data_IF_279864701055
#
_entry.id   IF_279864701055
#
_cell.length_a   1.000
_cell.length_b   1.000
_cell.length_c   1.000
_cell.angle_alpha   90.00
_cell.angle_beta   90.00
_cell.angle_gamma   90.00
#
_symmetry.space_group_name_H-M   'P 1'
#
loop_
_entity.id
_entity.type
_entity.pdbx_description
1 polymer ?
#
# COMPACT_ATOMS: atom_id res chain seq x y z
N UNK A 1 6.86 -11.73 -10.77
CA UNK A 1 5.69 -11.54 -10.08
C UNK A 1 4.64 -12.58 -9.39
N UNK A 2 4.46 -12.48 -8.35
CA UNK A 2 3.60 -13.83 -8.23
C UNK A 2 1.95 -14.27 -9.03
N UNK A 3 1.55 -15.19 -9.70
CA UNK A 3 0.96 -15.60 -9.99
C UNK A 3 -0.67 -15.39 -9.19
N UNK A 4 -0.71 -15.64 -8.42
CA UNK A 4 -1.83 -15.15 -7.60
C UNK A 4 -1.97 -13.85 -7.34
N UNK A 5 -0.76 -13.03 -6.79
CA UNK A 5 -1.40 -11.21 -6.92
C UNK A 5 -1.75 -10.85 -8.73
N UNK A 6 -1.10 -11.45 -9.20
CA UNK A 6 -1.33 -11.27 -10.18
C UNK A 6 -3.04 -11.56 -10.81
N UNK A 7 -3.49 -12.72 -10.28
CA UNK A 7 -4.91 -12.91 -11.06
C UNK A 7 -5.86 -12.14 -9.94
N UNK A 8 -5.72 -11.46 -8.81
CA UNK A 8 -6.53 -11.35 -8.03
C UNK A 8 -6.49 -9.63 -8.56
N UNK A 9 -5.31 -9.63 -8.49
CA UNK A 9 -5.47 -7.97 -9.16
C UNK A 9 -6.16 -7.48 -10.49
N UNK A 10 -6.19 -8.09 -11.05
CA UNK A 10 -7.06 -8.56 -12.53
C UNK A 10 -8.32 -8.51 -12.39
N UNK A 11 -8.99 -9.32 -11.34
CA UNK A 11 -9.70 -9.85 -11.00
C UNK A 11 -10.48 -7.98 -10.68
N UNK A 12 -9.64 -7.46 -9.67
CA UNK A 12 -10.06 -6.44 -8.94
C UNK A 12 -10.44 -5.44 -9.96
N UNK A 13 -9.70 -5.01 -11.30
CA UNK A 13 -9.26 -4.39 -12.59
C UNK A 13 -10.72 -4.08 -13.10
N UNK A 14 -11.33 -5.56 -13.08
CA UNK A 14 -12.51 -5.84 -13.88
C UNK A 14 -13.33 -5.37 -13.52
N UNK A 15 -13.41 -5.40 -11.73
CA UNK A 15 -14.48 -4.56 -11.42
C UNK A 15 -14.93 -3.26 -11.00
N UNK A 16 -13.67 -3.06 -10.82
CA UNK A 16 -13.99 -1.38 -10.96
C UNK A 16 -14.03 -0.15 -12.10
N UNK A 17 -15.09 0.86 -11.50
CA UNK A 17 -15.55 1.42 -13.15
C UNK A 17 -14.51 2.51 -13.75
N UNK A 18 -13.66 3.03 -12.66
CA UNK A 18 -12.59 3.59 -13.13
C UNK A 18 -11.79 3.55 -13.43
N UNK A 19 -10.90 3.84 -14.16
CA UNK A 19 -9.22 3.80 -14.10
C UNK A 19 -8.09 3.96 -13.72
N UNK A 20 -7.25 3.94 -12.91
CA UNK A 20 -6.46 4.61 -12.24
C UNK A 20 -5.01 4.48 -13.91
N UNK A 21 -4.22 4.76 -13.34
CA UNK A 21 -2.69 4.76 -14.29
C UNK A 21 -1.33 3.60 -13.92
N UNK A 22 -0.88 3.57 -15.17
CA UNK A 22 0.77 2.85 -14.79
C UNK A 22 1.40 4.02 -14.29
N UNK A 23 1.94 3.45 -13.69
CA UNK A 23 3.10 4.36 -13.77
C UNK A 23 4.36 4.27 -15.03
N UNK A 24 5.07 4.93 -14.82
CA UNK A 24 5.92 5.43 -16.38
C UNK A 24 7.70 4.41 -15.76
N UNK A 25 8.59 4.33 -16.79
CA UNK A 25 9.52 3.50 -16.50
C UNK A 25 10.71 4.91 -15.51
N UNK A 26 10.36 5.84 -15.75
CA UNK A 26 11.29 7.12 -15.18
C UNK A 26 11.13 7.45 -13.56
N UNK A 27 9.57 7.33 -13.85
CA UNK A 27 9.12 7.21 -12.52
C UNK A 27 9.56 6.14 -11.10
N UNK A 28 9.44 4.80 -12.03
CA UNK A 28 9.80 3.69 -10.96
C UNK A 28 11.49 4.14 -11.03
N UNK A 29 11.93 4.23 -11.61
CA UNK A 29 13.65 4.30 -11.65
C UNK A 29 13.68 5.42 -10.62
N UNK A 30 13.48 6.45 -10.79
CA UNK A 30 13.66 7.77 -9.61
C UNK A 30 13.01 7.42 -8.25
N UNK A 31 12.12 6.46 -8.35
CA UNK A 31 10.95 5.62 -6.75
C UNK A 31 12.57 4.62 -6.43
N UNK A 32 12.91 4.19 -6.60
CA UNK A 32 13.60 3.27 -6.61
C UNK A 32 15.21 3.88 -6.27
N UNK A 33 15.84 5.00 -6.86
CA UNK A 33 17.01 5.52 -6.95
C UNK A 33 16.72 6.17 -5.21
N UNK A 34 15.58 7.17 -5.34
CA UNK A 34 15.44 8.04 -4.25
C UNK A 34 15.15 6.80 -2.75
N UNK A 35 14.56 5.76 -2.78
CA UNK A 35 14.37 4.44 -2.02
C UNK A 35 15.38 3.92 -1.94
N UNK A 36 16.82 4.00 -1.98
CA UNK A 36 18.33 2.73 -2.20
C UNK A 36 17.53 1.56 -2.45
N UNK A 37 17.02 1.81 -3.25
CA UNK A 37 16.88 -0.27 -3.90
C UNK A 37 15.71 -0.67 -3.47
N UNK A 38 15.14 -0.49 -2.44
CA UNK A 38 14.14 -1.06 -1.60
C UNK A 38 13.20 -1.84 -2.39
N UNK A 39 12.88 -1.33 -3.82
CA UNK A 39 11.66 -1.02 -4.43
C UNK A 39 11.71 -2.88 -5.58
N UNK A 40 11.06 -4.04 -4.80
CA UNK A 40 11.11 -5.40 -5.71
C UNK A 40 11.06 -5.41 -6.87
N UNK A 41 11.50 -5.89 -7.70
CA UNK A 41 11.68 -6.04 -9.20
C UNK A 41 9.69 -6.44 -9.40
N UNK A 42 9.58 -7.29 -8.67
CA UNK A 42 7.97 -7.67 -9.16
C UNK A 42 6.60 -6.69 -8.32
N UNK A 43 7.47 -5.58 -7.67
CA UNK A 43 6.53 -4.44 -7.24
C UNK A 43 6.22 -3.17 -8.49
N UNK A 44 7.93 -2.73 -8.95
CA UNK A 44 8.08 -2.01 -10.01
C UNK A 44 7.21 -3.06 -11.14
N UNK A 45 7.34 -4.20 -11.67
CA UNK A 45 6.26 -4.71 -12.75
C UNK A 45 4.94 -4.56 -12.65
N UNK A 46 4.16 -4.87 -11.36
CA UNK A 46 3.14 -4.26 -10.79
C UNK A 46 3.04 -3.39 -11.34
N UNK A 47 3.07 -2.19 -11.00
CA UNK A 47 3.14 -0.98 -11.16
C UNK A 47 3.69 -0.21 -12.39
N UNK A 48 4.47 -0.82 -13.35
CA UNK A 48 4.35 -0.23 -14.88
C UNK A 48 3.30 -1.16 -15.67
N UNK A 49 2.82 -2.67 -15.21
CA UNK A 49 1.26 -2.87 -16.51
C UNK A 49 0.73 -2.83 -16.01
N UNK A 50 -0.07 -2.49 -14.50
CA UNK A 50 -1.25 -2.54 -14.31
C UNK A 50 -1.63 -1.00 -13.72
N UNK A 51 -3.04 -0.39 -14.16
CA UNK A 51 -3.24 0.71 -13.66
C UNK A 51 -3.77 1.16 -12.42
N UNK A 52 -2.85 0.64 -11.61
CA UNK A 52 -3.11 0.28 -10.00
C UNK A 52 -3.17 2.36 -9.62
N UNK A 53 -2.23 2.58 -9.76
CA UNK A 53 -1.61 4.14 -9.19
C UNK A 53 -3.10 5.19 -8.96
N UNK A 54 -3.71 5.70 -8.49
CA UNK A 54 -4.39 6.72 -7.88
C UNK A 54 -6.15 5.86 -7.76
N UNK A 55 -5.81 4.78 -7.74
CA UNK A 55 -7.30 3.93 -7.40
C UNK A 55 -7.88 3.76 -6.14
N UNK A 56 -8.97 4.23 -5.69
CA UNK A 56 -9.85 4.09 -4.07
C UNK A 56 -10.24 3.01 -4.24
N UNK A 57 -9.68 2.26 -2.80
CA UNK A 57 -9.72 0.98 -2.79
C UNK A 57 -10.19 1.22 -1.20
N UNK A 58 -11.49 0.39 -0.98
CA UNK A 58 -11.69 -0.21 0.55
C UNK A 58 -11.59 -1.27 1.01
N UNK A 59 -11.26 -1.08 3.28
CA UNK A 59 -11.32 -2.74 3.34
C UNK A 59 -11.96 -2.52 4.31
N UNK A 60 -12.86 -3.65 4.93
CA UNK A 60 -13.57 -3.74 6.47
C UNK A 60 -12.91 -3.38 7.36
N UNK A 61 -12.54 -2.46 7.99
CA UNK A 61 -12.15 -2.06 9.31
C UNK A 61 -12.55 -2.29 10.42
N UNK A 62 -13.79 -1.99 10.37
CA UNK A 62 -14.76 -2.36 11.32
C UNK A 62 -16.24 -2.72 11.21
N UNK A 63 -16.97 -3.74 11.97
CA UNK A 63 -17.99 -4.09 11.41
C UNK A 63 -19.02 -2.99 11.39
N UNK A 64 -20.18 -3.17 10.24
CA UNK A 64 -20.91 -2.00 10.04
C UNK A 64 -21.92 -1.21 11.80
N UNK A 65 -21.59 -0.29 11.92
CA UNK A 65 -22.89 0.43 13.05
C UNK A 65 -23.21 1.24 12.38
N UNK A 66 -24.45 1.31 12.69
CA UNK A 66 -25.58 2.92 12.22
C UNK A 66 -25.18 3.14 10.98
N UNK A 67 -24.79 4.53 10.70
CA UNK A 67 -24.66 4.99 9.60
C UNK A 67 -23.31 5.14 9.09
N UNK A 68 -22.57 3.91 10.08
CA UNK A 68 -21.03 4.12 9.49
C UNK A 68 -20.79 2.23 8.74
N UNK A 69 -20.40 2.75 7.69
CA UNK A 69 -20.42 1.18 6.96
C UNK A 69 -18.88 0.45 7.46
N UNK A 70 -18.24 0.97 8.34
CA UNK A 70 -16.85 0.42 9.29
C UNK A 70 -15.59 0.58 7.92
N UNK A 71 -15.94 0.81 6.55
CA UNK A 71 -15.06 0.64 5.48
C UNK A 71 -14.20 1.96 5.81
N UNK A 72 -12.76 1.68 6.08
CA UNK A 72 -11.66 2.43 5.72
C UNK A 72 -11.14 2.48 3.78
N UNK A 73 -11.04 3.56 3.75
CA UNK A 73 -10.93 4.04 2.19
C UNK A 73 -8.93 4.11 1.77
N UNK A 74 -8.32 3.91 1.03
CA UNK A 74 -7.31 4.05 0.66
C UNK A 74 -6.93 4.31 -0.27
N UNK A 75 -6.32 5.22 -1.12
CA UNK A 75 -5.40 5.50 -2.18
C UNK A 75 -4.14 4.57 -2.62
N UNK A 76 -4.29 4.31 -3.27
CA UNK A 76 -3.15 3.42 -4.29
C UNK A 76 -2.34 4.55 -4.29
N UNK A 77 -1.05 4.18 -4.12
CA UNK A 77 0.05 5.21 -4.31
C UNK A 77 0.59 5.84 -5.90
N UNK A 78 0.32 6.73 -6.21
CA UNK A 78 1.79 6.86 -6.96
C UNK A 78 2.72 7.02 -6.57
N UNK A 79 4.51 7.09 -7.94
CA UNK A 79 5.60 6.76 -6.91
C UNK A 79 5.82 8.00 -5.96
N UNK A 80 5.44 9.48 -6.62
CA UNK A 80 6.05 10.40 -6.02
C UNK A 80 5.34 10.73 -4.72
N UNK A 81 4.04 9.95 -4.72
CA UNK A 81 3.34 9.42 -3.38
C UNK A 81 4.05 8.67 -2.30
N UNK A 82 4.51 7.19 -3.03
CA UNK A 82 5.24 6.82 -2.23
C UNK A 82 6.62 7.00 -2.31
N UNK A 83 7.61 7.44 -2.34
CA UNK A 83 8.71 8.29 -1.56
C UNK A 83 8.44 9.15 -0.77
N UNK A 84 7.44 10.33 -1.03
CA UNK A 84 7.11 11.11 -0.04
C UNK A 84 7.08 10.42 1.12
N UNK A 85 5.93 9.18 0.94
CA UNK A 85 5.36 8.64 2.93
C UNK A 85 6.36 7.53 3.33
N UNK A 86 7.22 7.07 2.27
CA UNK A 86 8.43 6.28 2.29
C UNK A 86 9.22 6.71 3.39
N UNK A 87 10.24 7.50 2.92
CA UNK A 87 11.17 8.39 3.23
C UNK A 87 11.41 9.80 3.50
N UNK A 88 10.11 10.86 3.71
CA UNK A 88 10.19 11.71 4.29
C UNK A 88 8.57 12.62 5.00
N UNK A 89 8.20 11.53 5.66
CA UNK A 89 6.81 11.53 6.45
C UNK A 89 7.12 10.22 7.72
N UNK A 90 7.32 10.44 8.77
CA UNK A 90 6.60 9.79 9.66
C UNK A 90 5.17 9.11 9.44
N UNK A 91 5.32 7.46 9.62
CA UNK A 91 5.60 6.47 10.04
C UNK A 91 6.91 5.73 8.71
N UNK A 92 6.90 6.20 7.98
CA UNK A 92 7.74 5.14 7.00
C UNK A 92 9.38 5.70 7.23
N UNK A 93 9.60 7.28 7.52
CA UNK A 93 10.90 7.26 7.71
C UNK A 93 11.67 6.55 8.74
N UNK A 94 10.71 6.02 10.00
CA UNK A 94 11.06 5.04 10.73
C UNK A 94 11.67 3.87 10.51
N UNK A 95 10.50 3.52 9.64
CA UNK A 95 10.62 1.63 9.30
C UNK A 95 11.01 1.41 7.90
N UNK A 96 11.33 2.24 7.16
CA UNK A 96 11.47 2.01 5.66
C UNK A 96 13.35 0.86 5.59
N UNK A 97 13.91 1.68 6.54
CA UNK A 97 15.06 0.79 6.91
C UNK A 97 15.25 -1.05 6.92
N UNK A 98 14.08 -0.93 7.47
CA UNK A 98 13.44 -2.05 8.19
C UNK A 98 13.22 -3.26 7.00
N UNK A 99 12.88 -2.71 5.90
CA UNK A 99 11.86 -2.92 4.28
C UNK A 99 10.67 -2.78 4.07
N UNK A 100 10.28 -1.22 4.94
CA UNK A 100 8.45 -1.28 5.11
C UNK A 100 8.58 0.02 3.05
N UNK A 101 7.49 -0.21 2.57
CA UNK A 101 7.78 0.23 1.70
C UNK A 101 6.11 0.62 1.81
N UNK A 102 5.88 2.65 1.59
CA UNK A 102 4.43 2.92 1.67
C UNK A 102 3.79 2.51 -0.17
N UNK A 103 2.23 1.96 -0.20
CA UNK A 103 2.11 1.74 -1.16
C UNK A 103 0.14 2.70 -1.35
N UNK A 104 0.26 2.50 -0.69
CA UNK A 104 -1.47 3.59 -0.37
C UNK A 104 -1.46 4.69 0.63
N UNK A 105 -2.08 5.50 0.76
CA UNK A 105 -2.42 6.35 1.97
C UNK A 105 -4.07 6.23 1.98
N UNK A 106 -4.25 7.22 3.21
CA UNK A 106 -5.47 6.79 3.54
C UNK A 106 -6.28 8.49 2.71
N UNK A 107 -7.46 7.83 1.97
CA UNK A 107 -7.84 8.92 1.46
C UNK A 107 -9.18 10.26 2.06
N UNK A 108 -9.43 10.23 3.38
CA UNK A 108 -9.72 10.57 4.44
C UNK A 108 -8.66 11.69 4.93
N UNK A 109 -7.48 11.59 5.06
CA UNK A 109 -6.03 12.72 5.44
C UNK A 109 -5.90 12.16 7.07
N UNK A 110 -6.45 10.92 7.50
CA UNK A 110 -6.12 10.46 8.61
C UNK A 110 -4.91 10.88 8.92
N UNK A 111 -3.62 10.59 8.01
CA UNK A 111 -2.28 10.58 8.37
C UNK A 111 -1.61 9.20 8.68
N UNK A 112 -2.64 7.90 8.12
CA UNK A 112 -2.11 6.33 8.78
C UNK A 112 -1.71 6.13 7.17
N UNK A 113 -0.80 5.83 6.72
CA UNK A 113 -0.22 4.98 5.17
C UNK A 113 -0.55 3.94 5.40
N UNK A 114 -0.28 3.27 4.11
CA UNK A 114 -0.66 1.90 3.83
C UNK A 114 1.15 0.97 3.54
N UNK A 115 1.62 -0.38 3.97
CA UNK A 115 2.94 -0.49 3.72
C UNK A 115 2.38 -2.54 3.45
N UNK A 116 3.83 -2.11 2.65
CA UNK A 116 4.06 -3.69 2.56
C UNK A 116 5.16 -3.76 3.27
N UNK A 117 5.96 -5.16 3.59
CA UNK A 117 7.01 -5.33 3.65
C UNK A 117 8.00 -6.07 2.63
N UNK A 118 8.44 -5.71 2.07
CA UNK A 118 9.41 -6.26 0.94
C UNK A 118 10.18 -7.50 1.67
N UNK A 119 10.93 -8.03 2.19
CA UNK A 119 11.12 -8.98 2.81
C UNK A 119 10.28 -10.25 3.12
N UNK A 120 9.01 -10.17 2.92
CA UNK A 120 7.93 -11.23 2.75
C UNK A 120 7.49 -12.15 1.91
N UNK A 121 8.53 -11.14 0.21
CA UNK A 121 8.20 -12.15 -0.52
C UNK A 121 7.24 -10.77 -1.67
N UNK A 122 6.88 -11.89 -2.44
CA UNK A 122 6.12 -11.36 -3.67
C UNK A 122 3.94 -10.97 -3.58
N UNK A 123 3.82 -11.63 -2.31
CA UNK A 123 2.33 -11.75 -1.36
C UNK A 123 2.46 -11.17 -0.44
N UNK A 124 3.16 -9.83 -0.10
CA UNK A 124 3.44 -9.41 1.49
C UNK A 124 1.87 -9.28 2.06
N UNK A 125 2.03 -9.50 3.70
CA UNK A 125 1.06 -8.54 4.19
C UNK A 125 0.77 -7.12 3.53
N UNK A 126 -0.72 -6.85 3.61
CA UNK A 126 -0.94 -5.20 2.93
C UNK A 126 -1.35 -4.73 4.96
N UNK A 127 -0.16 -3.55 5.35
CA UNK A 127 -1.02 -3.14 6.86
C UNK A 127 -0.84 -1.63 6.68
N UNK A 128 -1.79 -1.41 7.33
CA UNK A 128 -1.61 0.21 7.64
C UNK A 128 -0.98 0.36 9.42
N UNK A 129 -0.22 1.91 9.32
CA UNK A 129 0.40 1.66 9.92
C UNK A 129 0.56 3.74 10.83
N UNK A 130 -0.19 3.75 12.13
CA UNK A 130 -0.56 4.40 12.42
C UNK A 130 0.57 5.95 12.70
N UNK A 131 0.41 6.97 12.55
CA UNK A 131 1.21 8.16 12.01
C UNK A 131 1.74 8.96 13.58
N UNK A 132 0.35 8.63 15.14
CA UNK A 132 0.64 9.37 16.29
C UNK A 132 1.18 8.40 17.12
N UNK A 133 1.95 6.74 17.02
CA UNK A 133 2.02 6.24 18.24
C UNK A 133 3.48 6.13 18.24
N UNK A 134 4.53 6.56 17.27
CA UNK A 134 5.76 6.44 17.67
C UNK A 134 6.83 6.83 16.76
N UNK A 135 7.57 7.51 16.87
CA UNK A 135 9.25 7.80 15.92
C UNK A 135 9.83 6.34 15.91
N UNK A 136 9.88 5.82 16.92
CA UNK A 136 10.77 4.52 17.18
C UNK A 136 9.88 3.48 16.68
N UNK A 137 10.90 2.63 15.48
CA UNK A 137 10.64 1.60 14.27
C UNK A 137 9.93 0.50 15.64
N UNK A 138 11.04 0.07 16.87
CA UNK A 138 10.29 -1.03 17.83
C UNK A 138 9.00 -1.02 18.04
N UNK A 139 8.42 0.09 18.32
CA UNK A 139 7.49 0.56 19.03
C UNK A 139 6.44 0.72 18.05
N UNK A 140 6.29 1.33 16.63
CA UNK A 140 5.60 1.54 16.23
C UNK A 140 5.09 -0.53 15.31
N UNK A 141 6.23 -1.07 15.09
CA UNK A 141 6.10 -2.52 14.64
C UNK A 141 4.82 -3.09 15.79
N UNK A 142 5.31 -3.13 17.23
CA UNK A 142 4.38 -3.84 17.92
C UNK A 142 2.44 -3.15 18.19
N UNK A 143 2.85 -1.97 18.10
CA UNK A 143 1.79 -1.32 18.65
C UNK A 143 1.33 -0.08 17.90
N UNK A 144 1.50 -0.29 17.05
CA UNK A 144 0.96 1.41 15.98
C UNK A 144 0.40 0.42 14.54
N UNK A 145 0.52 -0.71 14.37
CA UNK A 145 0.17 -1.65 12.99
C UNK A 145 -1.41 -2.47 12.96
N UNK A 146 -2.34 -2.18 12.11
CA UNK A 146 -3.35 -3.11 11.45
C UNK A 146 -3.22 -4.12 10.85
N UNK A 147 -3.50 -4.99 10.84
CA UNK A 147 -3.49 -5.78 9.39
C UNK A 147 -4.63 -5.89 8.78
N UNK A 148 -3.92 -4.89 8.01
CA UNK A 148 -5.00 -4.99 6.35
C UNK A 148 -5.58 -6.27 5.83
N UNK A 149 -4.53 -7.19 5.71
CA UNK A 149 -4.66 -8.05 4.76
C UNK A 149 -3.48 -9.45 4.99
N UNK A 150 -3.44 -10.78 5.12
CA UNK A 150 -3.06 -11.66 5.72
C UNK A 150 -2.03 -11.36 3.91
N UNK A 151 -2.42 -11.10 2.86
CA UNK A 151 -1.66 -10.85 1.69
C UNK A 151 -2.44 -9.77 0.85
N UNK A 152 -1.74 -9.99 -0.31
CA UNK A 152 -1.54 -8.38 -0.92
C UNK A 152 -2.65 -9.44 -2.15
N UNK A 153 -2.51 -10.56 -2.54
CA UNK A 153 -3.74 -11.37 -3.39
C UNK A 153 -4.96 -11.74 -2.79
N UNK A 154 -5.11 -11.39 -1.14
CA UNK A 154 -6.37 -11.51 -0.82
C UNK A 154 -6.88 -9.91 -0.23
N UNK A 155 -6.28 -9.00 -0.05
CA UNK A 155 -6.83 -7.42 -0.50
C UNK A 155 -7.54 -7.84 -1.69
N UNK A 156 -6.83 -7.90 -3.01
CA UNK A 156 -7.34 -7.59 -3.65
C UNK A 156 -8.52 -8.11 -4.40
N UNK A 157 -8.65 -9.59 -3.44
CA UNK A 157 -10.09 -10.60 -3.54
C UNK A 157 -11.13 -9.19 -3.05
N UNK A 158 -10.48 -8.82 -2.20
CA UNK A 158 -12.09 -8.92 -1.08
C UNK A 158 -11.89 -7.29 -0.86
N UNK A 159 -11.09 -6.29 -1.76
CA UNK A 159 -11.64 -5.01 -2.00
C UNK A 159 -12.59 -4.05 -1.62
N UNK A 160 -12.99 -3.35 -1.46
CA UNK A 160 -14.26 -2.71 -1.46
C UNK A 160 -14.06 -1.50 -2.86
N UNK A 161 -15.43 -1.34 -3.63
CA UNK A 161 -15.15 -0.62 -4.95
C UNK A 161 -16.11 0.89 -4.86
#
# INVERSE_FOLDING_TARGET
MNTEVQNSLLLLLKRIPERGRVATLDEITALNQDCEGIIPNWYAELLLKYPICGLELGWQQSEPENDDNGISWMQWSNPKMMRSETIECYPGFAIYKHGYLSVATCSHGSGDPYFINTNEGENPRLLQVFHDVSENYEVIIKEGIDVVAESLSEFFKSAKI
#
